data_IF_970421638957
#
_entry.id   IF_970421638957
#
_cell.length_a   1.000
_cell.length_b   1.000
_cell.length_c   1.000
_cell.angle_alpha   90.00
_cell.angle_beta   90.00
_cell.angle_gamma   90.00
#
_symmetry.space_group_name_H-M   'P 1'
#
loop_
_entity.id
_entity.type
_entity.pdbx_description
1 polymer ?
#
# COMPACT_ATOMS: atom_id res chain seq x y z
N UNK A 1 -10.33 -13.30 32.96
CA UNK A 1 -11.72 -12.18 32.22
C UNK A 1 -11.35 -12.20 30.61
N UNK A 2 -10.59 -13.56 29.85
CA UNK A 2 -9.90 -13.55 28.68
C UNK A 2 -11.18 -14.68 27.79
N UNK A 3 -12.04 -14.23 26.90
CA UNK A 3 -12.31 -14.76 26.03
C UNK A 3 -13.51 -13.55 25.19
N UNK A 4 -14.35 -12.66 25.57
CA UNK A 4 -14.85 -11.82 25.04
C UNK A 4 -14.73 -11.18 23.48
N UNK A 5 -13.40 -10.95 23.50
CA UNK A 5 -12.82 -9.86 22.63
C UNK A 5 -12.84 -10.72 21.04
N UNK A 6 -12.34 -12.09 21.31
CA UNK A 6 -12.26 -13.01 20.14
C UNK A 6 -13.76 -13.14 19.39
N UNK A 7 -14.58 -13.52 20.02
CA UNK A 7 -15.86 -13.82 19.75
C UNK A 7 -16.58 -12.61 19.21
N UNK A 8 -16.63 -11.46 19.44
CA UNK A 8 -17.53 -10.43 19.41
C UNK A 8 -16.76 -9.63 17.59
N UNK A 9 -15.01 -10.23 17.04
CA UNK A 9 -14.86 -9.98 16.28
C UNK A 9 -15.08 -11.37 15.21
N UNK A 10 -15.16 -12.67 15.49
CA UNK A 10 -15.83 -13.30 14.73
C UNK A 10 -17.38 -13.20 14.06
N UNK A 11 -18.36 -12.45 15.12
CA UNK A 11 -19.58 -12.46 14.68
C UNK A 11 -19.49 -11.56 13.63
N UNK A 12 -19.03 -10.45 13.57
CA UNK A 12 -19.22 -9.22 12.78
C UNK A 12 -18.42 -9.33 11.82
N UNK A 13 -17.92 -10.57 11.08
CA UNK A 13 -17.84 -10.96 10.04
C UNK A 13 -18.87 -11.75 9.38
N UNK A 14 -19.42 -13.14 10.48
CA UNK A 14 -20.69 -13.37 10.05
C UNK A 14 -22.05 -12.95 9.52
N UNK A 15 -22.21 -11.37 9.93
CA UNK A 15 -23.45 -11.42 10.11
C UNK A 15 -23.26 -10.27 8.36
N UNK A 16 -22.30 -10.41 7.81
CA UNK A 16 -22.12 -9.39 6.03
C UNK A 16 -22.20 -10.71 5.41
N UNK A 17 -22.59 -11.43 5.56
CA UNK A 17 -22.55 -12.52 4.55
C UNK A 17 -24.08 -13.51 4.34
N UNK A 18 -25.41 -13.23 4.51
CA UNK A 18 -26.52 -13.39 5.12
C UNK A 18 -27.36 -12.85 4.07
N UNK A 19 -27.28 -12.46 2.74
CA UNK A 19 -28.22 -12.04 1.63
C UNK A 19 -28.04 -12.02 0.40
N UNK A 20 -28.69 -12.41 -0.41
CA UNK A 20 -29.77 -12.98 -0.88
C UNK A 20 -29.77 -14.40 -1.81
N UNK A 21 -30.84 -15.05 -1.53
CA UNK A 21 -31.01 -16.28 -2.83
C UNK A 21 -32.20 -16.35 -3.08
N UNK A 22 -32.97 -15.93 -4.07
CA UNK A 22 -34.05 -16.03 -4.67
C UNK A 22 -33.77 -16.73 -6.75
N UNK A 23 -34.11 -17.79 -6.70
CA UNK A 23 -33.65 -18.22 -8.30
C UNK A 23 -35.47 -17.58 -8.98
N UNK A 24 -35.36 -17.77 -10.35
CA UNK A 24 -36.18 -17.67 -11.50
C UNK A 24 -35.68 -18.14 -12.97
N UNK A 25 -35.54 -19.41 -13.58
CA UNK A 25 -35.00 -20.01 -14.79
C UNK A 25 -35.94 -19.43 -15.96
N UNK A 26 -35.55 -19.65 -17.22
CA UNK A 26 -35.97 -19.45 -18.41
C UNK A 26 -35.00 -19.15 -19.59
N UNK A 27 -34.60 -20.37 -20.19
CA UNK A 27 -34.73 -20.21 -22.06
C UNK A 27 -34.17 -19.89 -22.72
N UNK A 28 -33.15 -20.74 -23.51
CA UNK A 28 -33.16 -20.66 -25.00
C UNK A 28 -32.21 -19.02 -25.80
N UNK A 29 -30.95 -19.52 -26.58
CA UNK A 29 -31.19 -18.98 -27.80
C UNK A 29 -29.36 -19.09 -28.04
N UNK A 30 -28.75 -20.00 -28.60
CA UNK A 30 -27.59 -19.66 -29.57
C UNK A 30 -27.38 -18.55 -30.73
N UNK A 31 -26.63 -17.78 -30.96
CA UNK A 31 -26.07 -17.11 -31.24
C UNK A 31 -24.70 -16.66 -31.17
N UNK A 32 -24.16 -16.32 -32.68
CA UNK A 32 -22.68 -16.30 -32.92
C UNK A 32 -22.06 -15.10 -32.58
N UNK A 33 -20.37 -15.37 -32.71
CA UNK A 33 -19.88 -14.43 -32.64
C UNK A 33 -19.07 -13.94 -31.07
N UNK A 34 -18.23 -14.54 -30.64
CA UNK A 34 -17.56 -13.73 -29.57
C UNK A 34 -17.14 -12.35 -29.61
N UNK A 35 -17.83 -10.82 -29.15
CA UNK A 35 -16.93 -9.87 -29.01
C UNK A 35 -15.86 -9.88 -28.02
N UNK A 36 -14.93 -9.36 -28.52
CA UNK A 36 -13.69 -9.46 -27.94
C UNK A 36 -14.28 -8.57 -26.46
N UNK A 37 -14.72 -9.06 -25.69
CA UNK A 37 -15.06 -8.66 -24.46
C UNK A 37 -13.59 -7.24 -24.09
N UNK A 38 -13.79 -5.81 -24.23
CA UNK A 38 -12.67 -5.56 -23.90
C UNK A 38 -12.97 -5.08 -22.15
N UNK A 39 -12.31 -5.91 -21.76
CA UNK A 39 -12.75 -5.78 -20.21
C UNK A 39 -12.33 -4.29 -19.38
N UNK A 40 -13.55 -3.95 -19.53
CA UNK A 40 -13.36 -2.44 -18.89
C UNK A 40 -12.12 -2.34 -17.27
N UNK A 41 -11.25 -2.58 -17.40
CA UNK A 41 -10.41 -3.32 -16.20
C UNK A 41 -10.62 -1.85 -15.02
N UNK A 42 -10.83 -2.50 -13.77
CA UNK A 42 -11.37 -1.73 -12.60
C UNK A 42 -10.46 -0.47 -12.57
N UNK A 43 -11.01 0.50 -12.68
CA UNK A 43 -9.73 1.93 -12.87
C UNK A 43 -9.50 1.51 -11.17
N UNK A 44 -8.21 1.72 -10.55
CA UNK A 44 -7.52 1.80 -9.14
C UNK A 44 -8.26 3.03 -8.36
N UNK A 45 -9.14 3.86 -8.99
CA UNK A 45 -9.54 5.06 -8.72
C UNK A 45 -10.66 4.54 -7.84
N UNK A 46 -11.32 3.54 -8.08
CA UNK A 46 -12.53 2.97 -7.38
C UNK A 46 -12.01 2.31 -6.65
N UNK A 47 -10.92 1.80 -5.96
CA UNK A 47 -10.26 1.18 -4.84
C UNK A 47 -10.05 2.87 -3.68
N UNK A 48 -9.33 3.57 -4.24
CA UNK A 48 -9.20 5.03 -3.35
C UNK A 48 -11.04 5.54 -2.86
N UNK A 49 -11.44 5.35 -3.67
CA UNK A 49 -12.76 5.67 -3.41
C UNK A 49 -13.96 4.77 -2.55
N UNK A 50 -13.46 3.62 -2.54
CA UNK A 50 -14.04 2.81 -1.44
C UNK A 50 -13.44 3.45 0.00
N UNK A 51 -12.02 3.50 -0.21
CA UNK A 51 -11.12 3.02 1.17
C UNK A 51 -11.70 4.90 1.52
N UNK A 52 -11.74 5.07 1.05
CA UNK A 52 -12.27 6.97 1.81
C UNK A 52 -13.51 6.44 2.33
N UNK A 53 -14.95 6.41 1.61
CA UNK A 53 -15.87 6.10 2.04
C UNK A 53 -15.84 4.69 3.03
N UNK A 54 -15.01 3.61 3.55
CA UNK A 54 -15.38 2.77 4.17
C UNK A 54 -14.56 3.58 5.59
N UNK A 55 -13.41 4.28 4.92
CA UNK A 55 -13.06 4.36 6.30
C UNK A 55 -13.35 6.16 6.97
N UNK A 56 -14.46 6.92 6.45
CA UNK A 56 -15.68 7.77 6.94
C UNK A 56 -16.29 7.47 7.68
N UNK A 57 -16.85 5.84 7.42
CA UNK A 57 -18.05 4.87 8.31
C UNK A 57 -17.29 4.76 9.91
N UNK A 58 -15.48 5.11 9.78
CA UNK A 58 -14.90 4.75 11.67
C UNK A 58 -14.76 5.74 12.00
N UNK A 59 -14.32 6.79 10.76
CA UNK A 59 -13.69 7.92 11.99
C UNK A 59 -13.72 8.81 11.10
N UNK A 60 -13.65 10.25 11.35
CA UNK A 60 -13.87 11.46 10.18
C UNK A 60 -12.38 11.59 10.04
N UNK A 61 -12.16 11.82 8.61
CA UNK A 61 -11.36 12.09 7.57
C UNK A 61 -11.53 13.69 7.38
N UNK A 62 -10.46 14.06 7.60
CA UNK A 62 -10.03 15.52 6.89
C UNK A 62 -9.00 15.82 5.97
N UNK A 63 -9.12 16.40 4.74
CA UNK A 63 -7.90 16.95 3.82
C UNK A 63 -7.02 16.84 4.95
N UNK A 64 -5.44 16.46 4.53
CA UNK A 64 -4.17 16.96 4.91
C UNK A 64 -3.64 18.32 4.32
N UNK A 65 -3.07 18.91 4.92
CA UNK A 65 -2.07 19.83 4.54
C UNK A 65 -1.23 19.81 3.17
N UNK A 66 -0.49 18.35 3.11
CA UNK A 66 -0.32 18.47 1.86
C UNK A 66 -1.09 17.94 0.83
N UNK A 67 -2.69 17.89 0.79
CA UNK A 67 -3.81 17.85 -0.18
C UNK A 67 -3.48 19.48 -1.20
N UNK A 68 -3.21 20.56 -0.60
CA UNK A 68 -3.22 22.08 -1.23
C UNK A 68 -1.79 21.90 -2.06
N UNK A 69 -0.87 21.27 -1.31
CA UNK A 69 0.21 21.13 -1.66
C UNK A 69 1.09 20.43 -3.44
N UNK A 70 0.03 19.15 -3.14
CA UNK A 70 0.09 17.58 -4.21
C UNK A 70 -0.62 18.14 -4.79
N UNK A 71 -2.05 17.84 -4.29
CA UNK A 71 -3.14 17.84 -5.01
C UNK A 71 -3.09 18.09 -6.53
N UNK A 72 -2.61 19.25 -7.19
CA UNK A 72 -2.62 19.53 -8.32
C UNK A 72 -1.10 19.67 -9.19
N UNK A 73 -0.72 18.49 -8.70
CA UNK A 73 0.43 17.79 -9.64
C UNK A 73 0.24 16.99 -11.02
N UNK A 74 0.85 18.24 -12.31
CA UNK A 74 0.60 17.67 -13.52
C UNK A 74 1.85 16.72 -14.19
N UNK A 75 1.31 15.68 -14.79
CA UNK A 75 2.46 15.25 -15.90
C UNK A 75 3.21 15.86 -16.54
N UNK A 76 4.12 15.36 -17.12
CA UNK A 76 5.21 16.10 -17.89
C UNK A 76 4.73 15.96 -19.07
N UNK A 77 3.83 15.08 -19.40
CA UNK A 77 2.60 14.72 -20.87
C UNK A 77 1.35 14.85 -20.96
N UNK A 78 0.40 14.81 -22.32
CA UNK A 78 -0.83 15.31 -21.61
C UNK A 78 -1.28 13.90 -22.10
N UNK A 79 -0.91 12.87 -21.85
CA UNK A 79 -1.27 11.49 -21.65
C UNK A 79 -1.73 10.66 -20.59
N UNK A 80 -1.15 10.97 -19.64
CA UNK A 80 -1.53 10.69 -18.43
C UNK A 80 -1.95 11.35 -17.67
N UNK A 81 -2.97 10.70 -16.87
CA UNK A 81 -3.77 11.29 -15.43
C UNK A 81 -2.98 11.05 -14.52
N UNK A 82 -2.74 11.54 -13.15
CA UNK A 82 -2.35 11.50 -11.62
C UNK A 82 -2.90 12.60 -11.25
N UNK A 83 -3.66 11.37 -10.08
CA UNK A 83 -4.18 11.97 -8.96
C UNK A 83 -3.62 11.93 -7.72
N UNK A 84 -3.42 12.80 -6.84
CA UNK A 84 -2.43 12.58 -4.92
C UNK A 84 -3.66 13.49 -4.63
N UNK A 85 -4.18 12.23 -3.63
CA UNK A 85 -5.02 12.28 -2.37
C UNK A 85 -4.33 12.42 -1.22
N UNK A 86 -4.38 13.42 0.17
CA UNK A 86 -3.94 13.03 1.63
C UNK A 86 -5.13 13.73 2.31
N UNK A 87 -5.16 12.87 3.61
CA UNK A 87 -6.11 12.81 4.65
C UNK A 87 -5.43 12.72 5.80
N UNK A 88 -5.90 13.20 6.95
CA UNK A 88 -5.95 12.79 8.22
C UNK A 88 -6.78 12.50 9.35
N UNK A 89 -6.69 11.63 10.13
CA UNK A 89 -8.01 11.24 10.96
C UNK A 89 -7.00 11.14 12.48
N UNK A 90 -8.08 11.02 13.35
CA UNK A 90 -7.76 11.21 14.80
C UNK A 90 -6.92 9.69 14.97
N UNK A 91 -6.83 8.45 14.43
CA UNK A 91 -5.72 7.76 14.30
C UNK A 91 -4.89 7.26 13.19
N UNK A 92 -5.26 8.22 12.10
CA UNK A 92 -4.29 8.15 10.69
C UNK A 92 -3.93 9.00 10.97
N UNK A 93 -2.27 9.63 11.04
CA UNK A 93 -1.63 10.52 10.83
C UNK A 93 -1.68 11.07 9.09
N UNK A 94 -1.57 10.26 8.58
CA UNK A 94 -1.57 10.48 6.81
C UNK A 94 -2.51 9.30 6.31
N UNK A 95 -2.87 9.52 5.99
CA UNK A 95 -3.80 8.22 4.82
C UNK A 95 -3.30 9.09 3.35
N UNK A 96 -2.99 8.65 2.12
CA UNK A 96 -2.33 9.24 1.14
C UNK A 96 -2.98 7.98 -0.27
N UNK A 97 -3.21 8.57 -1.28
CA UNK A 97 -3.18 8.06 -2.64
C UNK A 97 -2.37 8.61 -3.50
N UNK A 98 -1.36 7.91 -4.67
CA UNK A 98 -0.85 8.34 -5.45
C UNK A 98 -1.55 7.39 -6.77
N UNK A 99 -2.66 7.80 -7.32
CA UNK A 99 -3.19 7.05 -8.64
C UNK A 99 -2.72 7.88 -9.73
N UNK A 100 -2.25 6.61 -11.28
CA UNK A 100 -1.51 6.94 -12.24
C UNK A 100 -2.38 6.28 -13.14
N UNK A 101 -3.22 7.02 -13.83
CA UNK A 101 -3.96 6.48 -15.63
C UNK A 101 -2.74 6.56 -16.71
N UNK A 102 -2.24 6.04 -17.28
CA UNK A 102 -1.49 6.55 -18.83
C UNK A 102 -2.23 5.64 -20.23
N UNK A 103 -1.53 6.42 -20.81
CA UNK A 103 -1.92 5.43 -22.28
C UNK A 103 -1.39 4.28 -22.08
N UNK A 104 -1.98 2.99 -23.20
CA UNK A 104 -1.83 1.76 -23.17
C UNK A 104 -2.46 0.43 -21.87
N UNK A 105 -2.74 0.79 -21.40
CA UNK A 105 -3.49 0.39 -20.23
C UNK A 105 -2.57 0.24 -18.36
N UNK A 106 -1.61 1.46 -18.90
CA UNK A 106 -0.86 1.43 -17.69
C UNK A 106 -1.65 2.22 -16.74
N UNK A 107 -1.71 1.72 -15.40
CA UNK A 107 -2.45 2.12 -14.03
C UNK A 107 -1.12 1.96 -12.89
N UNK A 108 -1.29 2.64 -11.79
CA UNK A 108 -0.45 2.24 -10.69
C UNK A 108 -1.53 3.03 -9.57
N UNK A 109 -1.06 2.25 -8.73
CA UNK A 109 -1.90 2.42 -7.37
C UNK A 109 -1.05 2.48 -6.03
N UNK A 110 -0.32 3.59 -5.57
CA UNK A 110 0.23 3.91 -4.05
C UNK A 110 -0.46 4.14 -3.15
N UNK A 111 -1.31 3.25 -2.24
CA UNK A 111 -2.10 3.41 -1.41
C UNK A 111 -1.47 3.36 0.10
N UNK A 112 -1.94 4.31 0.91
CA UNK A 112 -1.15 3.43 2.46
C UNK A 112 -2.05 4.67 3.47
N UNK A 113 -1.78 3.77 4.44
CA UNK A 113 -2.39 4.15 6.16
C UNK A 113 -1.51 4.02 6.95
N UNK A 114 -1.06 5.38 7.52
CA UNK A 114 0.14 5.46 8.51
C UNK A 114 -0.26 6.14 9.78
N UNK A 115 -0.53 5.36 10.85
CA UNK A 115 -0.87 5.63 12.22
C UNK A 115 -0.42 6.76 12.79
N UNK A 116 -1.12 7.43 13.70
CA UNK A 116 -0.26 8.38 14.84
C UNK A 116 0.56 7.54 15.46
N UNK A 117 1.99 7.84 15.88
CA UNK A 117 2.58 7.01 16.81
C UNK A 117 2.52 6.51 17.87
N UNK A 118 1.22 7.11 18.89
CA UNK A 118 0.28 6.62 19.97
C UNK A 118 -0.12 5.53 19.68
N UNK A 119 -0.34 5.14 18.14
CA UNK A 119 -1.06 3.51 17.81
C UNK A 119 -0.01 2.86 17.20
N UNK A 120 0.80 1.84 17.88
CA UNK A 120 1.42 0.90 17.22
C UNK A 120 0.89 -0.08 16.17
N UNK A 121 -0.40 0.52 15.17
CA UNK A 121 -1.33 -0.12 13.97
C UNK A 121 -0.16 -0.24 13.10
N UNK A 122 -0.10 -1.73 12.51
CA UNK A 122 0.41 -2.29 11.28
C UNK A 122 0.29 -0.58 9.92
N UNK A 123 0.81 -0.71 8.97
CA UNK A 123 0.88 0.57 8.12
C UNK A 123 -0.19 -0.29 7.00
N UNK A 124 -1.34 0.44 6.97
CA UNK A 124 -1.81 -0.90 5.67
C UNK A 124 -1.36 -0.29 4.13
N UNK A 125 -0.94 -0.90 3.74
CA UNK A 125 0.02 -0.71 2.32
C UNK A 125 -1.04 -1.41 1.31
N UNK A 126 -1.42 -0.83 0.12
CA UNK A 126 -1.99 -0.98 -1.31
C UNK A 126 -0.95 -0.14 -2.71
N UNK A 127 -0.06 -1.11 -2.99
CA UNK A 127 0.94 -0.79 -4.09
C UNK A 127 0.82 -1.55 -5.38
N UNK A 128 -0.47 -1.06 -6.47
CA UNK A 128 -0.98 -2.01 -7.43
C UNK A 128 0.09 -1.35 -8.81
N UNK A 129 0.63 -2.34 -9.53
CA UNK A 129 0.98 -2.21 -10.96
C UNK A 129 0.38 -2.71 -12.07
N UNK A 130 -0.38 -2.38 -13.24
CA UNK A 130 -0.96 -2.43 -14.11
C UNK A 130 0.09 -2.07 -15.24
N UNK A 131 0.49 -2.96 -16.68
CA UNK A 131 1.00 -2.71 -17.75
C UNK A 131 1.00 -3.49 -18.78
N UNK A 132 0.27 -3.31 -19.71
CA UNK A 132 -0.49 -4.00 -20.74
C UNK A 132 -1.03 -5.17 -20.22
N UNK A 133 -0.75 -6.33 -20.35
CA UNK A 133 -1.36 -7.84 -19.63
C UNK A 133 -1.04 -7.83 -18.75
N UNK A 134 -0.10 -7.29 -17.56
CA UNK A 134 0.69 -7.82 -16.40
C UNK A 134 0.29 -6.82 -15.32
N UNK A 135 0.39 -7.91 -13.95
CA UNK A 135 0.07 -7.19 -12.78
C UNK A 135 1.20 -7.60 -12.19
N UNK A 136 1.16 -6.52 -11.34
CA UNK A 136 2.73 -7.01 -10.16
C UNK A 136 1.92 -5.61 -8.94
N UNK A 137 1.56 -6.64 -7.43
CA UNK A 137 0.64 -6.31 -6.53
C UNK A 137 1.47 -6.82 -5.38
N UNK A 138 1.35 -5.74 -4.50
CA UNK A 138 1.64 -6.01 -3.05
C UNK A 138 0.30 -5.22 -2.63
N UNK A 139 -0.37 -6.03 -1.75
CA UNK A 139 -1.48 -5.75 -0.68
C UNK A 139 -0.62 -6.26 0.94
N UNK A 140 -0.90 -5.42 1.52
CA UNK A 140 -0.73 -6.26 3.16
C UNK A 140 -0.45 -5.04 4.30
N UNK A 141 -1.23 -5.04 5.34
CA UNK A 141 -1.35 -4.62 6.52
C UNK A 141 0.09 -4.99 7.23
N UNK A 142 1.45 -3.87 6.80
CA UNK A 142 2.70 -4.21 7.08
C UNK A 142 3.27 -3.90 8.56
N UNK A 143 3.98 -4.66 9.23
CA UNK A 143 4.24 -4.45 10.70
C UNK A 143 4.91 -3.47 10.81
N UNK A 144 4.55 -2.86 11.91
CA UNK A 144 5.39 -1.87 12.59
C UNK A 144 6.99 -2.35 12.87
N UNK A 145 6.41 -3.58 13.43
CA UNK A 145 8.11 -4.45 13.82
C UNK A 145 7.88 -5.72 13.45
N UNK A 146 9.68 -5.99 13.50
CA UNK A 146 9.75 -7.42 12.75
C UNK A 146 9.15 -8.45 13.27
N UNK A 147 7.49 -9.18 13.17
CA UNK A 147 7.05 -9.88 13.22
C UNK A 147 7.79 -11.64 13.86
N UNK A 148 8.93 -11.86 12.60
CA UNK A 148 9.89 -13.07 13.23
C UNK A 148 10.30 -12.67 14.69
N UNK A 149 11.11 -11.37 15.13
CA UNK A 149 11.66 -11.29 16.20
C UNK A 149 10.36 -10.48 17.28
N UNK A 150 9.71 -10.04 16.85
CA UNK A 150 8.69 -9.71 18.20
C UNK A 150 6.94 -10.60 17.79
N UNK A 151 6.86 -11.51 18.72
CA UNK A 151 6.05 -12.47 18.64
C UNK A 151 4.75 -12.27 19.14
N UNK A 152 5.14 -11.31 20.25
CA UNK A 152 3.78 -10.54 20.72
C UNK A 152 2.45 -9.73 20.01
N UNK A 153 3.85 -8.78 19.42
CA UNK A 153 3.12 -7.91 18.18
C UNK A 153 2.54 -9.06 17.08
N UNK A 154 3.41 -9.68 16.58
CA UNK A 154 2.83 -10.70 15.37
C UNK A 154 1.45 -11.31 15.90
N UNK A 155 1.54 -11.98 17.51
CA UNK A 155 -0.13 -12.57 17.54
C UNK A 155 -1.36 -11.43 18.05
N UNK A 156 -0.36 -10.21 18.63
CA UNK A 156 -1.50 -9.09 18.62
C UNK A 156 -2.07 -8.67 17.37
N UNK A 157 -1.94 -8.86 16.31
CA UNK A 157 -2.18 -8.01 14.70
C UNK A 157 -2.69 -9.11 14.04
N UNK A 158 -1.99 -10.56 13.96
CA UNK A 158 -2.07 -11.33 12.74
C UNK A 158 -2.52 -12.59 12.90
N UNK A 159 -2.73 -13.21 14.58
CA UNK A 159 -3.14 -14.03 14.78
C UNK A 159 -4.68 -14.47 14.29
N UNK A 160 -5.47 -13.56 14.61
CA UNK A 160 -7.24 -13.61 13.93
C UNK A 160 -7.45 -13.14 12.46
N UNK A 161 -6.07 -12.79 11.82
CA UNK A 161 -6.06 -12.51 9.96
C UNK A 161 -5.45 -13.53 9.75
N UNK A 162 -4.67 -14.91 10.09
CA UNK A 162 -4.00 -15.82 9.14
C UNK A 162 -5.45 -16.18 8.38
N UNK A 163 -6.69 -16.64 8.48
CA UNK A 163 -7.27 -17.05 7.74
C UNK A 163 -7.54 -16.49 5.94
N UNK A 164 -7.81 -14.74 6.46
CA UNK A 164 -7.56 -13.68 5.16
C UNK A 164 -6.63 -14.21 4.46
N UNK A 165 -5.33 -14.04 5.32
CA UNK A 165 -4.13 -14.59 4.24
C UNK A 165 -4.45 -15.82 3.05
N UNK A 166 -4.66 -16.90 3.92
CA UNK A 166 -4.95 -18.13 3.36
C UNK A 166 -6.21 -18.21 2.17
N UNK A 167 -7.19 -17.60 2.39
CA UNK A 167 -8.12 -17.46 1.42
C UNK A 167 -8.06 -16.66 0.07
N UNK A 168 -6.64 -15.65 0.34
CA UNK A 168 -6.54 -15.13 -1.03
C UNK A 168 -5.37 -15.76 -2.04
N UNK A 169 -4.41 -16.14 -0.46
CA UNK A 169 -3.17 -16.61 -1.22
C UNK A 169 -3.71 -18.08 -2.09
N UNK A 170 -5.00 -18.41 -1.68
CA UNK A 170 -5.41 -19.92 -2.41
C UNK A 170 -5.98 -19.26 -4.26
N UNK A 171 -6.15 -17.59 -4.39
CA UNK A 171 -6.91 -17.22 -5.21
C UNK A 171 -5.55 -16.42 -6.00
N UNK A 172 -4.99 -15.79 -5.80
CA UNK A 172 -3.86 -14.94 -5.77
C UNK A 172 -2.88 -15.90 -6.20
N UNK A 173 -1.81 -16.07 -7.02
CA UNK A 173 -1.02 -16.66 -7.48
C UNK A 173 0.25 -16.01 -6.78
N UNK A 174 1.12 -16.93 -6.25
CA UNK A 174 2.79 -15.63 -5.27
C UNK A 174 3.41 -15.29 -6.63
N UNK A 175 3.83 -14.20 -6.11
CA UNK A 175 4.84 -13.50 -7.26
C UNK A 175 6.29 -13.46 -7.43
N UNK A 176 6.70 -14.62 -7.09
CA UNK A 176 8.13 -14.84 -7.22
C UNK A 176 8.95 -14.52 -5.72
N UNK A 177 10.58 -15.09 -5.83
CA UNK A 177 10.93 -14.50 -4.37
C UNK A 177 11.07 -13.01 -3.94
N UNK A 178 10.86 -12.90 -2.86
CA UNK A 178 11.32 -11.52 -2.50
C UNK A 178 12.86 -11.47 -1.52
N UNK A 179 13.49 -10.00 -1.34
CA UNK A 179 14.55 -10.26 -0.63
C UNK A 179 14.39 -10.18 0.45
N UNK A 180 15.18 -11.20 1.02
CA UNK A 180 15.53 -10.84 3.09
C UNK A 180 15.10 -9.85 3.52
N UNK A 181 16.07 -8.58 2.84
CA UNK A 181 15.78 -7.74 3.69
C UNK A 181 13.73 -6.85 3.56
N UNK A 182 13.62 -7.15 2.19
CA UNK A 182 12.07 -6.75 2.28
C UNK A 182 11.12 -7.69 3.32
N UNK A 183 10.99 -8.88 3.95
CA UNK A 183 10.78 -9.59 4.54
C UNK A 183 10.42 -9.27 5.86
N UNK A 184 11.06 -8.64 6.08
CA UNK A 184 11.47 -7.64 7.70
C UNK A 184 10.48 -6.62 7.65
N UNK A 185 9.59 -6.37 6.94
CA UNK A 185 8.25 -5.09 6.89
C UNK A 185 7.16 -5.86 5.89
N UNK A 186 7.21 -6.86 5.67
CA UNK A 186 6.11 -7.88 5.06
C UNK A 186 5.34 -8.40 6.27
N UNK A 187 4.23 -8.92 6.19
CA UNK A 187 3.41 -9.96 7.60
C UNK A 187 3.11 -10.98 6.95
N UNK A 188 2.53 -11.54 7.75
CA UNK A 188 2.13 -13.50 7.34
C UNK A 188 1.01 -13.52 6.69
N UNK A 189 0.47 -12.41 6.23
CA UNK A 189 -0.49 -12.53 5.39
C UNK A 189 -0.66 -11.23 3.67
N UNK A 190 0.94 -11.13 3.90
CA UNK A 190 0.99 -10.21 2.65
C UNK A 190 0.69 -10.96 1.35
N UNK A 191 0.33 -10.14 0.63
CA UNK A 191 -0.56 -10.72 -1.00
C UNK A 191 0.97 -10.23 -1.94
N UNK A 192 1.45 -10.61 -2.00
CA UNK A 192 2.63 -10.68 -3.21
C UNK A 192 2.31 -11.47 -4.38
N UNK A 193 1.70 -10.60 -5.47
CA UNK A 193 1.04 -11.30 -6.41
C UNK A 193 2.06 -11.02 -7.88
N UNK A 194 1.75 -11.97 -8.98
CA UNK A 194 1.88 -11.48 -10.58
C UNK A 194 1.14 -12.24 -11.26
N UNK A 195 0.28 -11.71 -11.95
CA UNK A 195 -0.56 -12.22 -12.18
C UNK A 195 -1.21 -11.56 -14.09
N UNK A 196 -1.85 -12.05 -14.76
CA UNK A 196 -2.23 -11.66 -15.91
C UNK A 196 -3.99 -10.95 -15.99
N UNK A 197 -4.09 -10.04 -16.85
CA UNK A 197 -5.23 -9.15 -16.82
C UNK A 197 -5.86 -10.13 -17.14
N UNK A 198 -7.37 -10.23 -16.27
CA UNK A 198 -8.66 -10.87 -16.75
C UNK A 198 -9.95 -9.95 -15.68
N UNK A 199 -10.68 -10.14 -16.01
CA UNK A 199 -11.59 -9.42 -15.19
C UNK A 199 -11.71 -10.34 -13.99
N UNK A 200 -11.70 -11.40 -14.26
CA UNK A 200 -11.96 -12.51 -12.49
C UNK A 200 -10.77 -12.21 -12.01
N UNK A 201 -9.35 -11.66 -12.35
CA UNK A 201 -8.01 -11.44 -11.51
C UNK A 201 -8.10 -9.38 -10.62
N UNK A 202 -9.34 -8.92 -11.60
CA UNK A 202 -9.06 -7.50 -11.19
C UNK A 202 -10.58 -7.80 -9.87
N UNK A 203 -11.47 -8.80 -10.29
CA UNK A 203 -12.66 -8.51 -9.25
C UNK A 203 -11.95 -9.42 -7.73
N UNK A 204 -11.05 -10.28 -7.86
CA UNK A 204 -10.35 -10.92 -6.72
C UNK A 204 -9.52 -9.80 -6.40
N UNK A 205 -9.05 -9.22 -6.85
CA UNK A 205 -7.91 -7.69 -6.06
C UNK A 205 -8.37 -7.14 -5.75
N UNK A 206 -9.44 -6.67 -6.33
CA UNK A 206 -10.99 -5.35 -5.54
C UNK A 206 -10.92 -6.26 -4.52
N UNK A 207 -12.11 -7.42 -4.32
CA UNK A 207 -12.52 -8.15 -3.04
C UNK A 207 -10.87 -8.24 -2.04
N UNK A 208 -10.26 -8.80 -2.33
CA UNK A 208 -8.74 -8.23 -1.48
C UNK A 208 -8.77 -7.19 -0.79
N UNK A 209 -8.64 -5.78 -1.66
CA UNK A 209 -8.14 -4.86 -0.90
C UNK A 209 -9.38 -4.59 -0.35
N UNK A 210 -11.01 -4.59 -0.31
CA UNK A 210 -11.57 -4.40 -0.01
C UNK A 210 -12.10 -4.72 2.01
N UNK A 211 -11.62 -6.07 1.87
CA UNK A 211 -11.69 -6.74 2.93
C UNK A 211 -9.87 -6.71 3.54
N UNK A 212 -8.97 -6.83 3.53
CA UNK A 212 -7.90 -6.05 3.65
C UNK A 212 -7.79 -4.69 4.40
N UNK A 213 -8.90 -3.93 3.94
CA UNK A 213 -9.06 -2.52 4.26
C UNK A 213 -9.97 -2.75 5.43
N UNK A 214 -11.02 -3.21 5.77
CA UNK A 214 -11.56 -3.28 6.52
C UNK A 214 -11.17 -4.02 7.77
N UNK A 215 -10.40 -5.08 7.51
CA UNK A 215 -9.47 -5.72 9.08
C UNK A 215 -8.69 -4.80 9.50
N UNK A 216 -8.18 -3.72 8.35
CA UNK A 216 -7.29 -2.81 9.21
C UNK A 216 -7.90 -1.43 9.75
N UNK A 217 -9.23 -1.31 9.17
CA UNK A 217 -10.17 -0.35 10.40
C UNK A 217 -10.76 -1.18 11.07
N UNK A 218 -10.65 -2.35 11.40
CA UNK A 218 -11.50 -3.00 12.63
C UNK A 218 -10.26 -2.91 13.65
N UNK A 219 -8.72 -3.02 13.37
CA UNK A 219 -7.60 -3.05 13.83
C UNK A 219 -7.94 -1.98 14.56
N UNK A 220 -7.85 -0.79 13.88
CA UNK A 220 -7.75 0.63 13.93
C UNK A 220 -8.74 1.33 15.32
N UNK A 221 -9.74 0.81 14.96
CA UNK A 221 -11.41 0.95 16.05
C UNK A 221 -10.90 0.33 17.34
N UNK A 222 -10.32 -1.22 17.69
CA UNK A 222 -9.62 -1.65 18.72
C UNK A 222 -8.45 -1.28 19.18
N UNK A 223 -7.68 -0.61 18.60
CA UNK A 223 -6.07 0.61 18.82
C UNK A 223 -6.89 1.29 19.87
N UNK A 224 -5.71 0.62 20.52
CA UNK A 224 -5.44 1.67 22.62
C UNK A 224 -4.46 2.46 22.02
N UNK A 225 -4.95 3.71 22.61
CA UNK A 225 -3.70 4.86 22.73
C UNK A 225 -2.40 4.30 23.71
N UNK A 226 -1.34 4.76 22.89
CA UNK A 226 -0.07 4.19 23.85
C UNK A 226 0.01 5.52 24.60
N UNK A 227 0.48 5.42 26.16
CA UNK A 227 0.75 6.82 27.03
C UNK A 227 2.14 6.99 27.26
N UNK A 228 2.56 5.98 27.17
CA UNK A 228 4.14 5.94 27.47
C UNK A 228 5.02 5.96 26.91
N UNK A 229 5.96 7.49 26.66
CA UNK A 229 6.48 8.25 26.09
C UNK A 229 7.64 7.38 25.16
N UNK A 230 8.25 6.39 25.84
CA UNK A 230 9.62 5.78 25.14
C UNK A 230 8.99 4.89 24.31
N UNK A 231 7.73 4.31 24.34
CA UNK A 231 7.07 3.31 23.26
C UNK A 231 6.82 4.09 22.11
N UNK A 232 5.72 5.38 22.42
CA UNK A 232 5.67 6.52 21.42
C UNK A 232 7.19 6.55 20.47
N UNK A 233 7.80 7.06 21.09
CA UNK A 233 9.12 7.18 20.59
C UNK A 233 9.54 6.35 19.60
N UNK A 234 9.82 4.50 19.91
CA UNK A 234 10.17 3.70 19.19
C UNK A 234 9.03 3.29 17.93
N UNK A 235 7.93 3.72 18.43
CA UNK A 235 6.24 3.60 16.98
C UNK A 235 7.20 4.43 15.84
N UNK A 236 7.53 5.68 16.47
CA UNK A 236 8.20 6.74 15.54
C UNK A 236 8.72 6.20 14.84
N UNK A 237 9.67 5.76 15.57
CA UNK A 237 11.35 5.02 14.78
C UNK A 237 11.14 3.91 14.21
N UNK A 238 10.19 3.04 14.10
CA UNK A 238 9.61 2.16 13.17
C UNK A 238 9.04 2.68 12.15
N UNK A 239 8.19 3.38 12.27
CA UNK A 239 7.76 4.07 11.26
C UNK A 239 8.50 4.56 10.33
N UNK A 240 9.58 5.71 11.10
CA UNK A 240 10.83 5.98 9.99
C UNK A 240 11.88 4.92 9.47
N UNK A 241 11.77 4.06 10.51
CA UNK A 241 12.54 2.90 9.44
C UNK A 241 12.03 2.47 8.06
N UNK A 242 10.69 1.97 7.93
CA UNK A 242 9.84 1.77 7.13
C UNK A 242 10.02 2.58 5.51
N UNK A 243 9.69 4.04 5.95
CA UNK A 243 9.72 5.22 4.87
C UNK A 243 11.39 4.99 4.54
N UNK A 244 12.03 5.05 5.18
CA UNK A 244 13.43 4.88 5.06
C UNK A 244 13.37 4.10 4.07
N UNK A 245 13.43 2.62 4.38
CA UNK A 245 13.50 1.48 3.51
C UNK A 245 12.40 1.57 2.30
N UNK A 246 11.72 2.16 2.32
CA UNK A 246 10.85 2.41 0.74
C UNK A 246 11.23 3.41 0.07
N UNK A 247 11.83 4.74 0.68
CA UNK A 247 12.44 5.63 -0.08
C UNK A 247 13.82 5.52 -1.03
N UNK A 248 14.59 3.88 -0.27
CA UNK A 248 15.29 3.90 -1.15
C UNK A 248 15.53 2.48 -2.27
N UNK A 249 14.41 1.64 -1.83
CA UNK A 249 13.86 -0.05 -2.25
C UNK A 249 12.75 -0.04 -2.87
N UNK A 250 11.89 1.29 -3.11
CA UNK A 250 11.14 1.00 -4.09
C UNK A 250 10.84 1.05 -5.63
N UNK A 251 10.37 -0.30 -5.44
CA UNK A 251 11.20 -0.40 -7.54
C UNK A 251 9.84 0.44 -8.35
N UNK A 252 8.92 1.37 -7.90
CA UNK A 252 8.26 2.34 -8.25
C UNK A 252 8.95 3.49 -8.19
N UNK A 253 10.20 3.79 -7.61
CA UNK A 253 10.85 5.11 -8.10
C UNK A 253 11.39 5.30 -9.27
N UNK A 254 11.54 4.37 -10.23
CA UNK A 254 12.20 4.38 -12.06
C UNK A 254 10.97 4.75 -12.77
N UNK A 255 9.89 4.21 -12.13
CA UNK A 255 8.24 4.33 -13.04
C UNK A 255 7.87 6.12 -12.98
N UNK A 256 7.96 6.61 -11.64
CA UNK A 256 8.19 7.99 -11.26
C UNK A 256 9.36 9.06 -11.51
N UNK A 257 10.44 8.29 -11.40
CA UNK A 257 11.38 9.19 -12.52
C UNK A 257 11.11 9.70 -13.69
N UNK A 258 10.56 8.46 -14.63
CA UNK A 258 10.29 8.71 -16.20
C UNK A 258 9.01 9.33 -16.19
N UNK A 259 7.96 9.68 -15.35
CA UNK A 259 6.89 10.35 -15.26
C UNK A 259 7.35 12.09 -15.22
N UNK A 260 7.85 12.19 -14.00
CA UNK A 260 8.12 13.10 -13.59
C UNK A 260 9.56 13.74 -13.56
N UNK A 261 10.05 12.85 -13.37
CA UNK A 261 11.56 13.84 -14.16
C UNK A 261 12.40 13.31 -12.60
N UNK A 262 13.67 13.36 -12.40
CA UNK A 262 14.59 13.37 -11.10
C UNK A 262 13.66 13.93 -9.86
N UNK A 263 14.06 15.36 -10.23
CA UNK A 263 13.95 16.34 -9.05
C UNK A 263 12.27 16.09 -8.36
N UNK A 264 11.56 15.76 -9.30
CA UNK A 264 10.07 15.59 -8.49
C UNK A 264 9.47 14.20 -8.32
N UNK A 265 10.30 13.40 -8.91
CA UNK A 265 10.23 11.65 -8.48
C UNK A 265 10.79 11.88 -6.85
N UNK A 266 12.11 12.30 -6.86
CA UNK A 266 12.02 12.55 -4.92
C UNK A 266 11.52 13.69 -4.33
N UNK A 267 10.94 14.34 -4.84
CA UNK A 267 9.93 14.95 -4.01
C UNK A 267 8.49 13.96 -3.37
N UNK A 268 7.81 13.16 -4.24
CA UNK A 268 6.78 12.23 -4.16
C UNK A 268 7.56 11.60 -3.08
N UNK A 269 8.49 10.99 -3.40
CA UNK A 269 8.97 9.93 -2.35
C UNK A 269 9.45 10.50 -1.23
N UNK A 270 9.86 11.68 -0.82
CA UNK A 270 9.71 12.47 0.27
C UNK A 270 8.56 13.07 1.12
N UNK A 271 7.51 12.85 -0.06
CA UNK A 271 5.94 12.79 0.84
C UNK A 271 5.95 11.71 1.65
N UNK A 272 6.54 10.40 1.48
CA UNK A 272 6.83 9.44 2.32
C UNK A 272 7.84 9.68 3.54
N UNK A 273 8.39 10.79 3.78
CA UNK A 273 9.45 11.17 4.82
C UNK A 273 8.87 12.57 5.60
N UNK A 274 7.65 12.32 6.32
CA UNK A 274 7.20 13.08 7.19
C UNK A 274 6.52 14.72 7.34
N UNK A 275 5.64 15.12 7.55
CA UNK A 275 5.44 16.55 7.88
C UNK A 275 4.77 16.30 9.58
N UNK A 276 5.85 16.36 10.36
CA UNK A 276 5.73 16.93 11.88
C UNK A 276 6.09 18.17 12.07
N UNK A 277 5.61 18.96 13.00
CA UNK A 277 5.84 20.49 12.80
C UNK A 277 7.13 20.59 14.10
N UNK A 278 7.14 22.01 13.65
CA UNK A 278 8.52 22.47 14.91
C UNK A 278 9.95 22.15 14.89
N UNK A 279 10.77 21.92 13.82
CA UNK A 279 11.90 22.01 14.37
C UNK A 279 12.83 22.66 13.43
N UNK A 280 13.32 23.67 12.89
CA UNK A 280 14.18 24.26 11.45
C UNK A 280 15.40 23.51 11.33
N UNK A 281 16.11 22.43 12.60
CA UNK A 281 16.94 21.27 12.17
C UNK A 281 16.79 20.20 11.70
N UNK A 282 15.51 19.62 11.72
CA UNK A 282 15.59 18.52 11.13
C UNK A 282 14.88 18.11 9.70
N UNK A 283 15.08 19.57 8.97
CA UNK A 283 14.94 19.56 7.69
C UNK A 283 16.13 19.45 6.77
N UNK A 284 17.24 19.14 7.36
CA UNK A 284 18.70 19.23 6.88
C UNK A 284 18.92 17.64 6.68
N UNK A 285 18.46 16.37 7.74
CA UNK A 285 18.40 15.25 7.33
C UNK A 285 17.76 14.77 5.64
N UNK A 286 16.64 15.28 5.39
CA UNK A 286 16.35 14.70 3.60
C UNK A 286 17.36 15.53 2.68
N UNK A 287 17.54 16.54 3.05
CA UNK A 287 18.88 17.31 2.11
C UNK A 287 20.28 16.83 2.26
N UNK A 288 20.25 15.96 3.19
CA UNK A 288 21.88 15.24 3.46
C UNK A 288 22.00 14.02 2.41
N UNK A 289 21.07 13.26 2.65
CA UNK A 289 20.73 11.37 1.61
C UNK A 289 20.70 12.11 0.06
N UNK A 290 20.06 13.18 -0.37
CA UNK A 290 20.54 13.69 -2.23
C UNK A 290 22.16 14.15 -2.02
N UNK A 291 22.79 14.33 -1.15
CA UNK A 291 24.12 14.79 -1.18
C UNK A 291 24.85 13.69 -1.11
N UNK A 292 24.86 12.64 -0.16
CA UNK A 292 25.29 11.32 0.01
C UNK A 292 25.39 10.50 -1.57
N UNK A 293 24.16 10.58 -2.30
CA UNK A 293 24.21 9.86 -3.51
C UNK A 293 25.01 10.54 -4.61
N UNK A 294 25.64 11.91 -4.53
CA UNK A 294 26.07 12.62 -5.68
C UNK A 294 27.76 12.33 -5.66
N UNK A 295 27.83 11.53 -4.69
CA UNK A 295 29.50 11.09 -4.10
C UNK A 295 30.14 9.55 -4.20
N UNK A 296 28.93 8.52 -4.72
CA UNK A 296 29.24 7.75 -5.19
C UNK A 296 29.19 6.47 -7.21
N UNK A 297 28.63 8.05 -7.65
CA UNK A 297 28.73 7.64 -9.13
C UNK A 297 29.58 8.70 -9.79
N UNK A 298 31.12 8.84 -9.34
CA UNK A 298 31.82 9.22 -10.22
C UNK A 298 33.34 8.40 -9.71
N UNK A 299 33.24 6.93 -9.92
CA UNK A 299 34.96 6.67 -10.50
C UNK A 299 34.76 5.20 -11.02
N UNK A 300 34.35 5.76 -12.25
CA UNK A 300 34.70 4.39 -13.14
C UNK A 300 36.05 4.56 -13.87
N UNK A 301 36.97 4.12 -13.14
CA UNK A 301 38.35 3.89 -13.88
C UNK A 301 38.58 2.50 -14.25
N UNK A 302 38.71 1.79 -15.48
CA UNK A 302 39.08 1.39 -16.49
C UNK A 302 40.35 0.16 -15.70
N UNK A 303 40.33 -0.91 -15.37
CA UNK A 303 41.14 -1.52 -15.80
C UNK A 303 41.54 -2.45 -16.80
N UNK A 304 41.98 -2.07 -17.34
CA UNK A 304 42.66 -3.29 -18.36
C UNK A 304 43.56 -4.49 -18.14
N UNK A 305 43.26 -5.61 -19.03
CA UNK A 305 43.65 -7.01 -19.07
C UNK A 305 45.25 -6.23 -19.87
N UNK A 306 46.32 -6.82 -19.24
CA UNK A 306 47.40 -7.21 -19.29
C UNK A 306 47.89 -7.98 -18.85
N UNK A 307 48.39 -9.23 -19.71
CA UNK A 307 49.06 -10.57 -19.39
C UNK A 307 50.12 -10.11 -19.03
N UNK A 308 51.10 -11.79 -19.05
CA UNK A 308 52.87 -11.70 -18.80
C UNK A 308 53.30 -11.19 -17.26
N UNK A 309 53.73 -12.22 -16.83
CA UNK A 309 54.23 -13.19 -16.44
C UNK A 309 54.48 -14.25 -15.54
#
# INVERSE_FOLDING_TARGET
>A
MESASSTAFSLALRRSSAAELGGGGGGFARRTGRPRVRASALSYRQFVQFALDETALHTRVAPSPLQERFGSMKPLDDKTEIELLSYEAPKIRLLRSLSIQGSKGLQVLDFAMFPEPEYDLPIFCANFFTAAETNIVVLDLNPLYDVVKHKEYKDKYYEGLMSLGLNYAELLPWGGKLTGESLRFFSPIVIWTRFKSSQHMHDVLYSAFMDYLKAWLGLMDLGIRETDASRIIANREAQHRYLTWRAEKDPGYEVLKRLFGETRAKVEMSLTAIPTSTSPLHIRICSYLSLVMKHRMWSGASYSTESIH
#
